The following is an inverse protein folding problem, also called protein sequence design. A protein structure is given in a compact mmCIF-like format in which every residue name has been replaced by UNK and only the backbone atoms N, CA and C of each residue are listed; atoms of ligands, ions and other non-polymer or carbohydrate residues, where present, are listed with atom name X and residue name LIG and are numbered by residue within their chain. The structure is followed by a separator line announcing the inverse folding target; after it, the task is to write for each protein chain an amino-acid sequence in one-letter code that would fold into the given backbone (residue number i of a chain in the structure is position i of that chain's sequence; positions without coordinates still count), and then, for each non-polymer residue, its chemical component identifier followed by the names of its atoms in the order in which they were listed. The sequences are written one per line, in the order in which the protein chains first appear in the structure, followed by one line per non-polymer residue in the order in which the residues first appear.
data_IF_687825092891
#
_entry.id   IF_687825092891
#
_cell.length_a   1.000
_cell.length_b   1.000
_cell.length_c   1.000
_cell.angle_alpha   90.00
_cell.angle_beta   90.00
_cell.angle_gamma   90.00
#
_symmetry.space_group_name_H-M   'P 1'
#
loop_
_entity.id
_entity.type
_entity.pdbx_description
1 polymer ?
#
# COMPACT_ATOMS: atom_id res chain seq x y z
N UNK A 1 -1.15 -17.66 -13.20
CA UNK A 1 0.28 -16.09 -12.87
C UNK A 1 0.78 -16.16 -14.37
N UNK A 2 0.62 -15.11 -15.07
CA UNK A 2 1.31 -15.11 -16.09
C UNK A 2 2.90 -14.60 -16.46
N UNK A 3 3.48 -15.48 -17.17
CA UNK A 3 4.98 -15.11 -16.79
C UNK A 3 5.31 -13.92 -16.73
N UNK A 4 5.21 -13.41 -17.86
CA UNK A 4 4.79 -11.83 -18.07
C UNK A 4 4.82 -10.85 -16.59
N UNK A 5 3.36 -11.13 -16.11
CA UNK A 5 3.43 -10.31 -14.57
C UNK A 5 4.29 -10.69 -13.82
N UNK A 6 4.60 -12.00 -13.97
CA UNK A 6 5.43 -13.21 -12.62
C UNK A 6 6.89 -12.13 -12.92
N UNK A 7 7.53 -11.33 -14.06
CA UNK A 7 8.73 -11.26 -14.25
C UNK A 7 9.09 -9.26 -13.93
N UNK A 8 7.63 -8.58 -14.53
CA UNK A 8 7.65 -7.33 -13.52
C UNK A 8 7.47 -7.27 -12.70
N UNK A 9 6.81 -8.12 -11.53
CA UNK A 9 6.62 -7.88 -10.25
C UNK A 9 8.15 -8.34 -9.51
N UNK A 10 8.61 -9.11 -10.36
CA UNK A 10 10.03 -9.34 -9.89
C UNK A 10 10.90 -8.07 -10.47
N UNK A 11 11.28 -7.58 -11.64
CA UNK A 11 11.24 -6.49 -12.17
C UNK A 11 11.12 -5.15 -10.89
N UNK A 12 10.15 -4.79 -10.96
CA UNK A 12 9.77 -3.61 -9.77
C UNK A 12 10.16 -3.99 -8.06
N UNK A 13 10.25 -5.09 -7.65
CA UNK A 13 11.00 -5.67 -6.12
C UNK A 13 12.24 -5.63 -6.66
N UNK A 14 13.78 -5.67 -7.55
CA UNK A 14 14.75 -5.51 -7.69
C UNK A 14 14.54 -3.59 -7.64
N UNK A 15 14.01 -3.24 -8.57
CA UNK A 15 14.67 -1.76 -8.46
C UNK A 15 14.08 -1.02 -7.26
N UNK A 16 12.96 -1.44 -6.51
CA UNK A 16 12.90 -0.88 -4.66
C UNK A 16 13.95 -1.16 -4.23
N UNK A 17 14.58 -2.20 -4.31
CA UNK A 17 15.79 -3.00 -3.39
C UNK A 17 17.29 -2.26 -3.81
N UNK A 18 17.32 -1.90 -5.11
CA UNK A 18 18.61 -0.95 -5.01
C UNK A 18 18.09 0.48 -5.28
N UNK A 19 16.84 0.88 -4.98
CA UNK A 19 16.75 2.37 -4.98
C UNK A 19 17.10 2.32 -3.23
N UNK A 20 16.41 0.98 -2.24
CA UNK A 20 16.67 1.43 -0.47
C UNK A 20 17.64 0.93 0.02
N UNK A 21 19.00 0.06 -1.30
CA UNK A 21 20.22 -0.03 -0.73
C UNK A 21 21.23 1.13 -1.06
N UNK A 22 21.20 2.06 -2.45
CA UNK A 22 21.88 2.71 -2.31
C UNK A 22 21.69 4.18 -3.06
N UNK A 23 20.26 4.63 -2.61
CA UNK A 23 20.12 6.11 -3.48
C UNK A 23 19.94 7.09 -2.02
N UNK A 24 20.00 8.27 -2.69
CA UNK A 24 20.13 9.39 -1.67
C UNK A 24 19.03 9.29 -0.58
N UNK A 25 17.95 9.54 -1.58
CA UNK A 25 16.51 9.60 -0.39
C UNK A 25 16.20 7.92 -0.39
N UNK A 26 16.64 6.88 0.12
CA UNK A 26 17.03 5.87 0.57
C UNK A 26 16.24 6.15 1.87
N UNK A 27 14.94 5.03 2.58
CA UNK A 27 14.60 5.35 3.75
C UNK A 27 15.38 4.92 5.04
N UNK A 28 16.04 3.51 4.47
CA UNK A 28 17.31 3.15 5.12
C UNK A 28 18.61 3.60 5.61
N UNK A 29 18.70 4.19 7.04
CA UNK A 29 19.32 4.76 8.12
C UNK A 29 20.97 4.34 7.61
N UNK A 30 21.37 5.55 7.24
CA UNK A 30 23.03 4.90 6.57
C UNK A 30 24.08 3.93 7.56
N UNK A 31 23.42 4.07 8.55
CA UNK A 31 24.22 2.83 9.50
C UNK A 31 23.62 1.41 9.19
N UNK A 32 22.59 1.56 8.79
CA UNK A 32 22.00 0.26 8.50
C UNK A 32 22.48 0.04 6.91
N UNK A 33 22.75 0.85 6.42
CA UNK A 33 22.61 0.23 4.51
C UNK A 33 23.92 -1.01 4.14
N UNK A 34 25.14 -0.80 4.84
CA UNK A 34 26.09 -2.00 4.73
C UNK A 34 25.62 -2.98 4.77
N UNK A 35 24.64 -3.23 5.79
CA UNK A 35 23.95 -4.82 5.81
C UNK A 35 22.67 -4.93 5.26
N UNK A 36 21.97 -3.89 4.50
CA UNK A 36 20.50 -4.35 3.73
C UNK A 36 21.21 -5.56 2.53
N UNK A 37 20.53 -6.75 2.47
CA UNK A 37 20.51 -7.57 1.37
C UNK A 37 19.17 -7.40 0.92
N UNK A 38 18.42 -6.73 0.76
CA UNK A 38 17.21 -6.58 0.05
C UNK A 38 15.85 -6.54 0.91
N UNK A 39 14.72 -6.34 0.41
CA UNK A 39 12.99 -6.16 1.28
C UNK A 39 12.73 -7.51 1.36
N UNK A 40 12.26 -8.14 2.18
CA UNK A 40 11.38 -9.00 2.87
C UNK A 40 10.14 -9.14 1.65
N UNK A 41 9.64 -10.01 0.99
CA UNK A 41 8.23 -10.19 0.49
C UNK A 41 7.59 -11.70 0.43
N UNK A 42 6.34 -11.99 0.42
CA UNK A 42 5.55 -12.79 -0.02
C UNK A 42 5.77 -13.41 -0.87
N UNK A 43 5.70 -14.66 -1.65
CA UNK A 43 5.85 -15.30 -2.75
C UNK A 43 4.53 -15.01 -3.46
N UNK A 44 4.92 -14.50 -5.04
CA UNK A 44 3.66 -14.17 -5.41
C UNK A 44 2.53 -14.50 -5.81
N UNK A 45 1.17 -13.75 -5.53
CA UNK A 45 -0.35 -14.60 -5.60
C UNK A 45 -1.20 -13.88 -6.23
N UNK A 46 -1.48 -14.69 -7.12
CA UNK A 46 -2.88 -14.27 -7.91
C UNK A 46 -4.03 -14.21 -7.10
N UNK A 47 -4.39 -14.72 -5.88
CA UNK A 47 -5.15 -14.76 -5.71
C UNK A 47 -5.85 -12.92 -4.57
N UNK A 48 -4.65 -12.85 -4.53
CA UNK A 48 -4.44 -11.42 -3.79
C UNK A 48 -4.28 -10.20 -4.91
N UNK A 49 -4.64 -10.52 -6.27
CA UNK A 49 -4.34 -9.48 -7.36
C UNK A 49 -6.42 -9.85 -7.83
N UNK A 50 -7.08 -8.73 -6.68
CA UNK A 50 -8.14 -8.74 -7.13
C UNK A 50 -9.10 -7.66 -8.64
N UNK A 51 -10.24 -8.12 -8.76
CA UNK A 51 -10.64 -7.13 -9.38
C UNK A 51 -11.70 -6.39 -8.70
N UNK A 52 -11.95 -5.08 -8.61
CA UNK A 52 -12.78 -4.06 -7.52
C UNK A 52 -13.47 -3.16 -8.24
N UNK A 53 -14.57 -2.91 -8.03
CA UNK A 53 -15.74 -2.43 -8.60
C UNK A 53 -15.98 -1.06 -7.64
N UNK A 54 -15.66 -0.06 -8.51
CA UNK A 54 -15.26 1.31 -8.28
C UNK A 54 -16.49 2.23 -8.03
N UNK A 55 -16.58 2.79 -6.64
CA UNK A 55 -17.69 3.91 -6.49
C UNK A 55 -16.95 5.25 -6.10
N UNK A 56 -17.03 5.99 -6.99
CA UNK A 56 -16.58 7.79 -6.97
C UNK A 56 -16.96 8.20 -5.61
N UNK A 57 -16.29 9.00 -5.37
CA UNK A 57 -17.18 10.31 -4.17
C UNK A 57 -17.06 11.67 -5.03
N UNK A 58 -18.22 11.92 -5.38
CA UNK A 58 -18.10 13.54 -6.42
C UNK A 58 -18.32 14.56 -5.55
N UNK A 59 -18.69 13.93 -3.89
CA UNK A 59 -18.59 15.43 -3.14
C UNK A 59 -17.80 14.73 -1.77
N UNK A 60 -16.13 14.38 -1.97
CA UNK A 60 -15.45 13.71 -1.68
C UNK A 60 -15.31 14.54 0.16
N UNK A 61 -15.49 13.89 1.45
CA UNK A 61 -15.19 14.11 2.69
C UNK A 61 -13.69 14.15 2.92
N UNK A 62 -13.43 15.29 3.75
CA UNK A 62 -12.24 15.31 4.28
C UNK A 62 -12.01 14.23 5.38
N UNK A 63 -11.14 13.62 5.52
CA UNK A 63 -10.55 12.52 6.33
C UNK A 63 -9.06 13.15 6.55
N UNK A 64 -9.04 13.64 8.15
CA UNK A 64 -7.89 13.65 8.93
C UNK A 64 -7.44 12.37 9.14
N UNK A 65 -6.49 11.87 8.72
CA UNK A 65 -5.68 10.98 8.99
C UNK A 65 -4.65 10.87 9.59
N UNK A 66 -4.49 10.51 11.09
CA UNK A 66 -3.08 10.48 12.32
C UNK A 66 -2.05 10.00 11.46
N UNK A 67 -0.81 10.38 12.18
CA UNK A 67 0.57 10.10 11.49
C UNK A 67 1.05 9.40 12.42
N UNK A 68 2.21 8.81 11.72
CA UNK A 68 3.12 8.80 13.19
C UNK A 68 3.81 9.81 14.32
N UNK A 69 3.64 10.66 13.35
CA UNK A 69 4.28 12.21 14.25
C UNK A 69 3.07 12.84 14.58
N UNK A 70 3.09 13.54 15.34
CA UNK A 70 1.84 14.59 15.97
C UNK A 70 1.03 15.29 15.36
N UNK A 71 1.16 15.74 13.59
CA UNK A 71 0.44 16.24 13.20
C UNK A 71 -0.80 15.55 12.20
N UNK A 72 -2.10 15.65 12.01
CA UNK A 72 -2.31 14.87 10.95
C UNK A 72 -2.48 15.35 9.61
N UNK A 73 -2.71 14.52 8.54
CA UNK A 73 -2.87 15.02 7.41
C UNK A 73 -3.90 14.76 6.88
N UNK A 74 -4.54 15.95 6.13
CA UNK A 74 -5.55 16.14 5.16
C UNK A 74 -6.00 15.12 4.06
N UNK A 75 -6.24 14.23 3.81
CA UNK A 75 -6.97 13.54 2.57
C UNK A 75 -8.29 14.13 2.24
N UNK A 76 -8.97 13.78 0.93
CA UNK A 76 -10.24 13.48 0.37
C UNK A 76 -10.74 11.90 0.19
N UNK A 77 -11.05 11.23 0.61
CA UNK A 77 -11.96 9.95 0.12
C UNK A 77 -12.40 10.06 -0.99
N UNK A 78 -11.96 9.74 -2.12
CA UNK A 78 -12.14 10.30 -3.25
C UNK A 78 -13.03 8.65 -3.60
N UNK A 79 -12.80 7.39 -3.67
CA UNK A 79 -13.00 6.35 -3.85
C UNK A 79 -13.66 5.29 -2.98
N UNK A 80 -14.35 4.22 -3.39
CA UNK A 80 -14.54 3.24 -2.52
C UNK A 80 -14.35 1.75 -4.07
N UNK A 81 -13.58 1.02 -3.14
CA UNK A 81 -13.10 -0.16 -3.97
C UNK A 81 -14.01 -1.59 -3.43
N UNK A 82 -14.71 -1.76 -4.26
CA UNK A 82 -15.68 -3.34 -3.30
C UNK A 82 -15.13 -4.56 -4.08
N UNK A 83 -14.45 -5.52 -3.53
CA UNK A 83 -14.19 -6.34 -4.28
C UNK A 83 -14.20 -7.93 -3.44
N UNK A 84 -13.87 -8.78 -3.67
CA UNK A 84 -14.07 -10.26 -2.69
C UNK A 84 -12.68 -11.00 -2.99
N UNK A 85 -12.44 -11.76 -1.88
CA UNK A 85 -11.73 -12.80 -1.59
C UNK A 85 -11.87 -13.86 -0.75
N UNK A 86 -11.76 -15.09 -1.62
CA UNK A 86 -12.04 -16.10 -0.62
C UNK A 86 -14.01 -16.32 -0.59
N UNK A 87 -14.80 -15.37 -1.65
CA UNK A 87 -16.23 -15.64 -1.67
C UNK A 87 -16.62 -14.94 -0.42
N UNK A 88 -15.48 -13.78 0.50
CA UNK A 88 -15.77 -12.74 1.32
C UNK A 88 -16.32 -11.52 0.46
N UNK A 89 -16.78 -10.66 0.44
CA UNK A 89 -16.68 -8.99 0.12
C UNK A 89 -16.15 -8.24 1.19
N UNK A 90 -15.58 -6.83 0.46
CA UNK A 90 -14.49 -6.58 1.21
C UNK A 90 -15.02 -5.09 0.70
N UNK A 91 -14.09 -3.90 1.47
CA UNK A 91 -14.07 -2.40 0.33
C UNK A 91 -12.72 -2.21 1.17
N UNK A 92 -12.20 -1.24 0.21
CA UNK A 92 -11.16 -0.56 0.40
C UNK A 92 -11.69 1.15 0.11
N UNK A 93 -11.49 1.87 1.30
CA UNK A 93 -11.23 3.59 0.63
C UNK A 93 -10.04 4.00 -0.11
N UNK A 94 -9.86 4.65 -1.32
CA UNK A 94 -9.24 5.29 -1.92
C UNK A 94 -8.96 6.97 -1.28
N UNK A 95 -7.74 7.26 -1.39
CA UNK A 95 -7.66 8.39 -0.90
C UNK A 95 -6.76 9.63 -1.99
N UNK A 96 -6.82 10.83 -2.28
CA UNK A 96 -6.08 12.04 -2.29
C UNK A 96 -5.64 13.01 -1.75
N UNK A 97 -4.19 13.36 -1.00
CA UNK A 97 -3.89 14.72 -0.32
C UNK A 97 -4.78 15.69 -1.08
N UNK A 98 -5.36 16.65 -0.61
CA UNK A 98 -6.26 17.75 -0.70
C UNK A 98 -5.61 19.04 -1.59
N UNK A 99 -5.82 18.85 -2.72
CA UNK A 99 -5.11 19.84 -3.35
C UNK A 99 -4.00 19.37 -4.64
N UNK A 100 -3.97 18.02 -4.73
CA UNK A 100 -2.91 17.31 -5.74
C UNK A 100 -3.83 16.30 -6.14
N UNK A 101 -3.12 16.67 -8.04
CA UNK A 101 -4.15 15.20 -9.01
C UNK A 101 -2.51 14.57 -8.42
N UNK A 102 -2.90 12.92 -8.54
CA UNK A 102 -1.94 12.29 -8.53
C UNK A 102 -2.66 11.09 -8.05
N UNK A 103 -1.56 9.90 -7.69
CA UNK A 103 -2.09 8.44 -6.99
C UNK A 103 -3.05 8.51 -6.48
N UNK A 104 -3.87 7.38 -6.33
CA UNK A 104 -5.01 7.13 -5.38
C UNK A 104 -4.11 6.39 -4.15
N UNK A 105 -4.15 6.99 -3.32
CA UNK A 105 -3.72 6.18 -2.07
C UNK A 105 -4.33 5.36 -1.45
N UNK A 106 -4.27 4.11 -1.27
CA UNK A 106 -4.72 3.25 -0.67
C UNK A 106 -4.27 2.41 0.66
N UNK A 107 -4.26 2.89 2.13
CA UNK A 107 -3.65 2.77 3.21
C UNK A 107 -4.17 1.27 3.93
N UNK A 108 -3.92 0.29 4.37
CA UNK A 108 -4.69 -0.47 5.19
C UNK A 108 -3.93 -1.24 5.93
N UNK A 109 -5.01 -1.94 6.68
CA UNK A 109 -4.36 -3.02 7.83
C UNK A 109 -5.46 -4.61 7.77
N UNK A 110 -4.76 -5.27 7.93
CA UNK A 110 -5.35 -6.58 7.47
C UNK A 110 -4.74 -7.87 8.86
N UNK A 111 -5.26 -8.64 8.92
CA UNK A 111 -4.84 -10.07 9.81
C UNK A 111 -2.91 -9.86 9.90
N UNK A 112 -2.39 -9.91 9.11
CA UNK A 112 -1.07 -10.11 8.89
C UNK A 112 -0.57 -9.16 9.54
N UNK A 113 -0.91 -7.75 10.15
CA UNK A 113 -0.59 -6.59 10.27
C UNK A 113 -0.16 -6.88 11.82
N UNK A 114 1.30 -6.23 12.08
CA UNK A 114 1.98 -6.51 13.33
C UNK A 114 2.48 -8.23 13.87
N UNK A 115 2.17 -8.95 12.60
CA UNK A 115 2.29 -10.73 13.09
C UNK A 115 3.43 -10.97 12.05
N UNK A 116 3.36 -10.20 10.75
CA UNK A 116 4.11 -10.75 9.43
C UNK A 116 4.62 -9.48 8.50
N UNK A 117 3.30 -8.44 8.66
CA UNK A 117 3.90 -7.56 7.86
C UNK A 117 3.98 -6.24 9.03
N UNK A 118 3.96 -4.82 8.94
CA UNK A 118 4.75 -3.84 8.85
C UNK A 118 3.45 -3.52 9.89
N UNK A 119 3.50 -3.13 11.45
CA UNK A 119 2.28 -3.23 12.70
C UNK A 119 1.46 -2.01 12.64
N UNK A 120 1.80 -0.92 11.66
CA UNK A 120 1.09 0.46 11.37
C UNK A 120 0.19 -0.11 10.01
N UNK A 121 0.30 -1.41 9.58
CA UNK A 121 0.06 -1.34 8.09
C UNK A 121 0.85 -1.20 7.04
N UNK A 122 0.31 -1.53 5.93
CA UNK A 122 0.91 -1.53 4.32
C UNK A 122 -0.31 0.07 3.69
N UNK A 123 0.68 0.01 2.02
CA UNK A 123 0.47 1.26 1.42
C UNK A 123 -0.27 0.46 0.41
N UNK A 124 -0.90 1.03 -0.63
CA UNK A 124 -0.97 0.42 -2.16
C UNK A 124 -1.00 1.73 -3.22
N UNK A 125 -0.68 2.45 -3.92
CA UNK A 125 -0.66 3.69 -4.71
C UNK A 125 -1.11 2.64 -5.86
N UNK A 126 -2.78 3.43 -6.87
CA UNK A 126 -3.28 3.00 -7.98
C UNK A 126 -3.53 4.01 -8.67
N UNK A 127 -2.28 4.18 -9.88
CA UNK A 127 -2.86 4.91 -11.10
C UNK A 127 -4.13 4.48 -12.01
N UNK A 128 -4.59 4.85 -12.02
CA UNK A 128 -5.98 4.70 -13.48
C UNK A 128 -5.23 5.14 -14.90
N UNK A 129 -5.70 4.41 -15.64
CA UNK A 129 -5.49 4.93 -17.10
C UNK A 129 -6.60 6.30 -17.48
N UNK A 130 -6.87 6.75 -16.43
CA UNK A 130 -7.87 8.21 -16.85
C UNK A 130 -8.42 8.44 -14.96
N UNK A 131 -9.76 8.98 -15.38
CA UNK A 131 -10.25 9.54 -14.68
C UNK A 131 -11.66 8.49 -14.81
N UNK A 132 -11.43 8.10 -13.13
CA UNK A 132 -12.39 6.86 -12.90
C UNK A 132 -13.98 7.32 -12.75
N UNK A 133 -14.60 6.13 -13.17
CA UNK A 133 -16.41 6.37 -13.16
C UNK A 133 -16.89 5.29 -12.24
N UNK A 134 -17.99 5.67 -11.71
CA UNK A 134 -18.79 4.81 -11.02
C UNK A 134 -19.49 3.20 -11.74
N UNK A 135 -18.94 2.41 -11.20
CA UNK A 135 -18.80 0.63 -11.76
C UNK A 135 -17.79 0.68 -12.58
N UNK A 136 -17.01 1.23 -12.63
CA UNK A 136 -15.46 0.74 -13.30
C UNK A 136 -14.98 -0.58 -12.30
N UNK A 137 -14.67 -1.11 -13.16
CA UNK A 137 -13.09 -2.19 -13.01
C UNK A 137 -11.57 -2.55 -12.56
N UNK A 138 -11.50 -1.78 -11.70
CA UNK A 138 -9.92 -2.10 -11.62
C UNK A 138 -9.35 -3.14 -10.84
N UNK A 139 -7.89 -3.03 -11.42
CA UNK A 139 -7.61 -4.52 -10.21
C UNK A 139 -6.70 -3.74 -9.47
N UNK A 140 -6.89 -4.40 -7.96
CA UNK A 140 -6.20 -4.08 -6.18
C UNK A 140 -5.50 -5.28 -6.50
N UNK A 141 -4.00 -4.93 -6.01
CA UNK A 141 -2.78 -6.34 -6.92
C UNK A 141 -1.97 -5.96 -5.37
N UNK A 142 -2.45 -6.37 -4.30
CA UNK A 142 -1.67 -6.21 -3.19
C UNK A 142 -0.66 -7.33 -2.89
N UNK A 143 0.10 -8.45 -4.05
CA UNK A 143 1.15 -8.22 -4.35
C UNK A 143 2.51 -6.64 -4.37
N UNK A 144 1.96 -5.41 -4.63
CA UNK A 144 2.74 -4.56 -4.74
C UNK A 144 2.69 -3.89 -3.86
N UNK A 145 1.15 -4.31 -2.48
CA UNK A 145 1.28 -3.75 -1.22
C UNK A 145 2.76 -3.21 -0.75
N UNK A 146 3.20 -2.29 0.76
CA UNK A 146 4.25 -2.04 0.89
C UNK A 146 4.12 -1.44 2.11
N UNK A 147 5.45 -1.52 2.82
CA UNK A 147 5.69 -1.47 4.36
C UNK A 147 6.27 0.38 3.78
N UNK A 148 5.45 1.57 4.38
CA UNK A 148 5.81 3.12 4.11
C UNK A 148 7.21 3.45 4.98
N UNK A 149 8.24 4.24 4.59
CA UNK A 149 8.99 4.67 4.81
C UNK A 149 9.17 4.53 5.94
N UNK A 150 8.69 5.33 7.21
CA UNK A 150 8.64 5.02 8.65
C UNK A 150 9.04 3.61 9.29
N UNK A 151 8.92 2.56 8.45
CA UNK A 151 8.95 1.19 8.90
C UNK A 151 10.54 0.93 9.19
N UNK A 152 11.17 1.95 8.64
CA UNK A 152 12.77 1.72 8.16
C UNK A 152 13.06 2.48 8.91
N UNK A 153 12.19 3.90 9.44
CA UNK A 153 13.37 5.04 9.65
C UNK A 153 11.83 6.27 10.59
N UNK A 154 12.67 5.99 12.18
CA UNK A 154 11.15 6.90 12.65
C UNK A 154 11.55 8.43 12.10
N UNK A 155 12.36 8.98 11.73
CA UNK A 155 12.52 10.40 10.60
C UNK A 155 11.73 10.58 10.01
N UNK A 156 10.62 9.55 9.61
CA UNK A 156 9.50 9.86 8.22
C UNK A 156 7.87 9.74 9.18
N UNK A 157 7.07 10.82 9.05
CA UNK A 157 6.02 10.87 9.26
C UNK A 157 5.21 10.28 8.34
N UNK A 158 4.50 9.29 8.36
CA UNK A 158 3.54 8.09 7.37
C UNK A 158 1.83 8.09 7.89
N UNK A 159 1.15 8.54 7.30
CA UNK A 159 -0.64 8.49 7.24
C UNK A 159 -0.34 6.88 8.17
N UNK A 160 -1.45 6.44 9.25
CA UNK A 160 -2.14 5.66 9.41
C UNK A 160 -3.20 4.96 8.70
N UNK A 161 -3.53 3.80 8.23
CA UNK A 161 -4.73 3.09 7.63
C UNK A 161 -6.27 3.45 8.51
N UNK A 162 -6.64 4.34 8.19
CA UNK A 162 -8.20 4.65 9.06
C UNK A 162 -8.71 3.39 8.85
N UNK A 163 -10.24 3.11 9.97
CA UNK A 163 -10.34 1.85 10.65
C UNK A 163 -11.15 1.28 9.41
N UNK A 164 -11.54 2.34 8.63
CA UNK A 164 -12.82 1.85 7.63
C UNK A 164 -12.05 0.83 6.42
N UNK A 165 -10.80 1.10 6.55
CA UNK A 165 -9.74 0.18 6.21
C UNK A 165 -9.06 -0.37 6.57
N UNK A 166 -9.31 -1.27 7.56
CA UNK A 166 -9.26 -2.58 8.20
C UNK A 166 -9.68 -3.64 7.87
N UNK A 167 -9.02 -4.33 7.05
CA UNK A 167 -9.59 -6.04 6.55
C UNK A 167 -9.66 -6.97 7.63
N UNK A 168 -10.59 -7.92 7.53
CA UNK A 168 -10.33 -8.57 8.81
C UNK A 168 -10.11 -9.98 8.24
N UNK A 169 -9.56 -9.89 7.25
CA UNK A 169 -8.75 -11.41 6.03
C UNK A 169 -7.42 -11.31 6.10
N UNK A 170 -6.83 -12.35 6.50
CA UNK A 170 -5.35 -12.36 6.09
C UNK A 170 -4.53 -12.38 4.42
N UNK A 171 -4.01 -11.14 4.34
CA UNK A 171 -3.25 -10.83 3.07
C UNK A 171 -1.69 -11.26 2.77
N UNK A 172 -1.36 -12.53 3.20
CA UNK A 172 -0.08 -12.80 2.69
C UNK A 172 0.75 -12.15 1.23
N UNK A 173 0.08 -12.14 0.66
CA UNK A 173 1.05 -11.19 -0.30
C UNK A 173 1.42 -9.24 0.17
N UNK A 174 2.81 -9.39 -1.20
CA UNK A 174 3.38 -7.97 -1.07
C UNK A 174 4.70 -7.85 0.40
N UNK A 175 5.00 -6.77 0.55
CA UNK A 175 6.09 -6.93 1.79
C UNK A 175 5.78 -6.75 3.06
N UNK A 176 6.72 -7.80 3.23
CA UNK A 176 6.61 -8.30 4.98
C UNK A 176 7.18 -7.22 5.97
N UNK A 177 6.88 -7.53 7.63
CA UNK A 177 7.45 -6.59 8.26
C UNK A 177 9.19 -6.39 7.85
N UNK A 178 10.18 -5.22 7.90
CA UNK A 178 11.27 -4.93 8.11
C UNK A 178 11.90 -6.13 9.11
N UNK A 179 12.82 -6.01 8.61
CA UNK A 179 14.30 -6.83 9.18
C UNK A 179 15.37 -5.57 9.60
N UNK A 180 14.86 -4.39 10.38
CA UNK A 180 15.97 -3.29 10.59
C UNK A 180 15.84 -3.80 12.15
N UNK A 181 17.46 -4.26 12.74
CA UNK A 181 17.51 -4.34 14.12
C UNK A 181 18.63 -2.80 14.23
#
# INVERSE_FOLDING_TARGET
MTDEYAERLRANRREKDEFFADHPQSPIPPEHRDGFDGLDYFPPDETYRVEATVTVHDDPEPVEMETTASNPVRYLRVVTFAFEVDGEEHALAGYRQAGEDGEIFVPFRDKTTGQQTYHRGRYMELEPEGELADGDVVTLDFNLAYSPFCAYSEAFACPLPPEENWLEIVVPAGERAPDIE
#
